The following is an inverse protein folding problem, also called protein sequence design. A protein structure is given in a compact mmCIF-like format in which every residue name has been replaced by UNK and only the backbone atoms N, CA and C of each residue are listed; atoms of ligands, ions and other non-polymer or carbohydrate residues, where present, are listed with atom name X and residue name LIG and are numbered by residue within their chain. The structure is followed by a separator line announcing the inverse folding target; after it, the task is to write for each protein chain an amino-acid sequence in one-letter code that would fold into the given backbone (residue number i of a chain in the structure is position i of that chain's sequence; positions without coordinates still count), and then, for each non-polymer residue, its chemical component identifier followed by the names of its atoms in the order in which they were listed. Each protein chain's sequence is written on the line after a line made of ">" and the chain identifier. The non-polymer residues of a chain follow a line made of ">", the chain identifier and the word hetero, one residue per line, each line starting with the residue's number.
data_IF_127011104761
#
_entry.id   IF_127011104761
#
_cell.length_a   1.000
_cell.length_b   1.000
_cell.length_c   1.000
_cell.angle_alpha   90.00
_cell.angle_beta   90.00
_cell.angle_gamma   90.00
#
_symmetry.space_group_name_H-M   'P 1'
#
loop_
_entity.id
_entity.type
_entity.pdbx_description
1 polymer ?
#
# COMPACT_ATOMS: atom_id res chain seq x y z
N UNK A 1 37.56 -10.21 -14.75
CA UNK A 1 36.88 -9.77 -15.71
C UNK A 1 36.95 -10.66 -17.17
N UNK A 2 35.76 -11.02 -17.65
CA UNK A 2 35.85 -11.20 -18.79
C UNK A 2 36.54 -13.09 -19.48
N UNK A 3 36.06 -14.00 -18.83
CA UNK A 3 36.37 -15.29 -19.65
C UNK A 3 35.26 -16.34 -19.89
N UNK A 4 33.88 -15.73 -19.37
CA UNK A 4 32.31 -16.55 -19.47
C UNK A 4 31.85 -16.27 -20.61
N UNK A 5 31.82 -14.84 -21.43
CA UNK A 5 30.68 -14.08 -22.24
C UNK A 5 30.72 -14.91 -23.91
N UNK A 6 31.88 -15.65 -24.17
CA UNK A 6 32.11 -16.04 -25.69
C UNK A 6 31.52 -16.89 -26.04
N UNK A 7 31.09 -18.43 -25.13
CA UNK A 7 30.88 -19.18 -25.43
C UNK A 7 28.91 -19.43 -25.94
N UNK A 8 28.00 -18.37 -26.21
CA UNK A 8 26.79 -18.13 -26.37
C UNK A 8 26.67 -17.84 -28.04
N UNK A 9 27.24 -17.09 -28.22
CA UNK A 9 27.31 -16.58 -29.76
C UNK A 9 27.81 -17.37 -30.86
N UNK A 10 28.22 -18.35 -30.35
CA UNK A 10 28.72 -19.36 -31.32
C UNK A 10 27.76 -20.37 -32.16
N UNK A 11 26.64 -20.84 -31.11
CA UNK A 11 25.45 -21.80 -31.54
C UNK A 11 24.35 -20.92 -31.89
N UNK A 12 24.10 -19.65 -32.43
CA UNK A 12 23.35 -19.18 -32.91
C UNK A 12 23.58 -19.21 -35.14
N UNK A 13 24.70 -19.24 -35.50
CA UNK A 13 24.96 -19.10 -37.02
C UNK A 13 25.09 -20.10 -37.90
N UNK A 14 24.64 -21.34 -37.21
CA UNK A 14 24.45 -22.71 -37.92
C UNK A 14 22.92 -22.85 -37.99
N UNK A 15 22.17 -22.03 -39.32
CA UNK A 15 20.61 -22.11 -39.57
C UNK A 15 21.39 -23.33 -40.70
N UNK A 16 20.47 -24.75 -41.23
CA UNK A 16 19.97 -25.03 -42.36
C UNK A 16 19.01 -25.79 -42.47
N UNK A 17 18.03 -25.67 -43.26
CA UNK A 17 16.36 -25.98 -42.86
C UNK A 17 16.60 -26.95 -43.79
N UNK A 18 15.67 -28.26 -43.41
CA UNK A 18 15.18 -29.05 -43.91
C UNK A 18 13.39 -29.28 -43.34
N UNK A 19 12.48 -28.71 -44.49
CA UNK A 19 10.88 -28.87 -43.97
C UNK A 19 10.20 -30.86 -44.61
N UNK A 20 9.84 -31.32 -43.49
CA UNK A 20 8.66 -32.35 -43.90
C UNK A 20 7.54 -31.69 -43.25
N UNK A 21 6.24 -32.41 -44.96
CA UNK A 21 4.95 -32.09 -45.32
C UNK A 21 4.21 -32.43 -43.66
N UNK A 22 3.17 -31.75 -43.33
CA UNK A 22 2.05 -32.08 -42.57
C UNK A 22 1.21 -32.82 -42.92
N UNK A 23 0.57 -33.96 -41.72
CA UNK A 23 -0.81 -34.33 -42.13
C UNK A 23 -1.35 -34.11 -40.33
N UNK A 24 -2.17 -33.41 -40.50
CA UNK A 24 -3.57 -33.14 -39.64
C UNK A 24 -3.65 -33.59 -37.98
N UNK A 25 -3.53 -33.36 -37.31
CA UNK A 25 -4.11 -33.10 -35.90
C UNK A 25 -4.40 -32.15 -35.22
N UNK A 26 -5.60 -31.90 -34.58
CA UNK A 26 -5.79 -31.34 -33.30
C UNK A 26 -5.09 -30.10 -32.65
N UNK A 27 -5.47 -28.60 -32.97
CA UNK A 27 -4.73 -27.90 -32.55
C UNK A 27 -4.71 -27.90 -30.81
N UNK A 28 -3.17 -28.04 -31.02
CA UNK A 28 -2.86 -28.11 -29.43
C UNK A 28 -2.70 -26.39 -28.67
N UNK A 29 -3.61 -25.84 -28.01
CA UNK A 29 -3.92 -24.37 -26.97
C UNK A 29 -2.55 -24.88 -25.99
N UNK A 30 -1.55 -25.13 -25.90
CA UNK A 30 0.14 -25.59 -25.82
C UNK A 30 0.31 -24.16 -25.33
N UNK A 31 0.58 -23.57 -26.26
CA UNK A 31 1.25 -22.40 -26.41
C UNK A 31 0.93 -20.80 -25.53
N UNK A 32 -0.27 -21.33 -25.54
CA UNK A 32 -0.94 -20.04 -24.97
C UNK A 32 -1.68 -20.23 -23.15
N UNK A 33 -1.81 -21.21 -22.83
CA UNK A 33 -1.58 -21.83 -21.78
C UNK A 33 -0.45 -21.62 -20.71
N UNK A 34 1.10 -21.45 -21.70
CA UNK A 34 1.92 -21.46 -21.37
C UNK A 34 2.33 -19.79 -20.93
N UNK A 35 2.07 -19.07 -21.83
CA UNK A 35 1.95 -17.65 -21.64
C UNK A 35 1.03 -17.13 -20.70
N UNK A 36 0.06 -17.61 -20.63
CA UNK A 36 -1.19 -17.64 -19.43
C UNK A 36 -0.53 -17.78 -17.94
N UNK A 37 0.31 -18.70 -18.23
CA UNK A 37 0.75 -19.15 -16.55
C UNK A 37 2.15 -18.32 -16.07
N UNK A 38 3.05 -17.47 -17.49
CA UNK A 38 4.45 -17.08 -17.16
C UNK A 38 4.08 -16.13 -17.16
N UNK A 39 3.00 -15.34 -17.73
CA UNK A 39 2.78 -13.99 -17.38
C UNK A 39 0.80 -14.13 -16.27
N UNK A 40 0.76 -13.90 -15.36
CA UNK A 40 -0.35 -13.89 -14.83
C UNK A 40 -1.30 -13.09 -15.03
N UNK A 41 -1.54 -12.49 -16.19
CA UNK A 41 -2.36 -12.16 -16.99
C UNK A 41 -3.94 -12.76 -16.41
N UNK A 42 -4.66 -12.07 -15.51
CA UNK A 42 -5.73 -12.41 -14.65
C UNK A 42 -6.32 -11.45 -16.21
N UNK A 43 -7.36 -12.61 -16.78
CA UNK A 43 -8.43 -12.29 -17.81
C UNK A 43 -9.47 -11.64 -17.17
N UNK A 44 -9.39 -10.79 -16.96
CA UNK A 44 -10.63 -9.26 -16.69
C UNK A 44 -11.73 -10.10 -16.93
N UNK A 45 -12.18 -10.43 -16.02
CA UNK A 45 -13.69 -11.18 -16.14
C UNK A 45 -14.21 -9.93 -16.86
N UNK A 46 -15.21 -9.79 -17.56
CA UNK A 46 -16.41 -8.85 -17.95
C UNK A 46 -17.16 -8.46 -17.01
N UNK A 47 -16.57 -6.88 -16.63
CA UNK A 47 -17.76 -5.79 -16.88
C UNK A 47 -18.12 -6.28 -15.34
N UNK A 48 -18.23 -5.77 -14.34
CA UNK A 48 -19.07 -5.60 -12.92
C UNK A 48 -19.05 -4.19 -13.36
N UNK A 49 -20.74 -3.73 -13.73
CA UNK A 49 -20.62 -2.06 -14.27
C UNK A 49 -20.08 -1.25 -12.84
N UNK A 50 -19.36 -0.73 -13.11
CA UNK A 50 -18.64 0.24 -12.48
C UNK A 50 -19.47 1.21 -11.23
N UNK A 51 -19.08 -0.41 -10.24
CA UNK A 51 -19.78 0.27 -9.04
C UNK A 51 -18.39 0.29 -7.52
N UNK A 52 -17.97 1.29 -7.30
CA UNK A 52 -16.86 1.00 -6.67
C UNK A 52 -17.65 0.54 -5.00
N UNK A 53 -16.89 -0.05 -5.21
CA UNK A 53 -17.10 -1.13 -3.51
C UNK A 53 -16.08 -0.76 -2.59
N UNK A 54 -16.39 -0.10 -1.65
CA UNK A 54 -15.70 0.56 -0.69
C UNK A 54 -15.09 -0.54 0.43
N UNK A 55 -14.95 -1.55 0.02
CA UNK A 55 -14.19 -2.85 0.67
C UNK A 55 -13.07 -3.22 -0.15
N UNK A 56 -13.30 -3.18 -1.32
CA UNK A 56 -12.23 -3.50 -2.82
C UNK A 56 -10.92 -1.77 -2.61
N UNK A 57 -11.56 -0.31 -2.17
CA UNK A 57 -11.02 0.24 -2.00
C UNK A 57 -10.08 0.31 -0.69
N UNK A 58 -10.95 -0.21 0.46
CA UNK A 58 -9.57 0.14 1.85
C UNK A 58 -8.78 -1.01 1.33
N UNK A 59 -9.01 -2.45 1.11
CA UNK A 59 -8.20 -4.19 0.44
C UNK A 59 -7.18 -3.17 0.17
N UNK A 60 -7.27 -2.26 -1.57
CA UNK A 60 -6.24 -1.79 -1.65
C UNK A 60 -5.09 -0.68 -1.30
N UNK A 61 -6.25 0.17 -0.72
CA UNK A 61 -5.57 1.20 0.44
C UNK A 61 -4.76 0.49 1.74
N UNK A 62 -4.86 -0.88 2.31
CA UNK A 62 -4.20 -1.73 3.45
C UNK A 62 -2.87 -2.37 2.76
N UNK A 63 -3.04 -2.58 1.08
CA UNK A 63 -2.00 -3.01 0.59
C UNK A 63 -0.52 -1.81 0.39
N UNK A 64 -1.22 -0.64 0.13
CA UNK A 64 -0.25 0.65 0.18
C UNK A 64 0.36 1.09 1.73
N UNK A 65 -0.84 0.94 2.90
CA UNK A 65 -0.77 1.21 4.03
C UNK A 65 0.15 0.29 5.32
N UNK A 66 0.67 -0.90 4.83
CA UNK A 66 0.16 -2.02 5.66
C UNK A 66 1.83 -1.13 6.55
N UNK A 67 1.28 -1.12 7.62
CA UNK A 67 2.10 -1.04 8.94
C UNK A 67 1.14 -2.26 9.91
N UNK A 68 2.31 -2.70 10.39
CA UNK A 68 1.87 -4.05 11.63
C UNK A 68 1.13 -3.46 12.37
N UNK A 69 -0.15 -3.61 12.68
CA UNK A 69 -0.56 -3.12 14.23
C UNK A 69 -0.62 -4.02 15.48
N UNK A 70 0.00 -3.47 16.42
CA UNK A 70 0.97 -4.17 17.28
C UNK A 70 1.01 -3.00 18.55
N UNK A 71 0.47 -3.34 20.11
CA UNK A 71 0.22 -2.48 21.00
C UNK A 71 1.59 -1.73 21.18
N UNK A 72 1.46 -0.71 21.97
CA UNK A 72 2.44 0.33 22.77
C UNK A 72 3.30 -0.50 23.81
N UNK A 73 4.17 0.15 23.88
CA UNK A 73 4.78 0.68 24.86
C UNK A 73 5.53 1.96 24.72
N UNK A 74 5.18 2.95 25.56
CA UNK A 74 5.61 4.41 26.18
C UNK A 74 6.35 5.43 25.52
N UNK A 75 5.61 6.62 25.55
CA UNK A 75 6.87 8.12 25.03
C UNK A 75 8.06 8.17 25.06
N UNK A 76 9.26 8.37 24.20
CA UNK A 76 10.40 9.08 24.33
C UNK A 76 10.45 10.08 23.33
N UNK A 77 9.95 11.34 23.88
CA UNK A 77 10.22 12.23 22.81
C UNK A 77 11.86 12.71 23.01
N UNK A 78 12.60 12.59 21.31
CA UNK A 78 13.92 12.55 20.90
C UNK A 78 13.92 13.59 19.71
N UNK A 79 15.01 14.48 19.95
CA UNK A 79 15.29 15.29 18.89
C UNK A 79 16.98 15.62 18.09
N UNK A 80 16.82 15.66 17.24
CA UNK A 80 18.17 15.86 16.32
C UNK A 80 18.80 14.20 16.09
N UNK A 81 19.15 14.30 14.87
CA UNK A 81 20.22 13.81 14.00
C UNK A 81 20.96 12.25 14.29
N UNK A 82 21.30 12.16 15.98
CA UNK A 82 22.46 11.38 16.06
C UNK A 82 21.56 9.73 16.93
N UNK A 83 20.05 10.54 17.27
CA UNK A 83 19.36 9.55 18.31
C UNK A 83 18.61 8.37 16.92
N UNK A 84 18.88 8.19 15.70
CA UNK A 84 18.73 7.29 14.81
C UNK A 84 18.90 5.89 15.17
N UNK A 85 20.08 5.94 16.10
CA UNK A 85 20.97 4.43 16.61
C UNK A 85 20.23 3.40 17.69
N UNK A 86 19.33 4.68 17.73
CA UNK A 86 18.07 3.91 19.67
C UNK A 86 17.09 3.17 18.29
N UNK A 87 16.71 3.97 17.67
CA UNK A 87 15.30 3.17 16.88
C UNK A 87 16.13 2.09 16.20
N UNK A 88 17.01 1.72 15.49
CA UNK A 88 17.38 0.90 14.57
C UNK A 88 18.50 -0.33 15.22
N UNK A 89 18.47 -0.26 16.71
CA UNK A 89 18.97 -0.70 17.49
C UNK A 89 18.93 -2.59 16.89
N UNK A 90 17.03 -2.69 17.31
CA UNK A 90 16.82 -4.21 17.53
C UNK A 90 17.06 -4.64 15.67
N UNK A 91 16.63 -3.83 14.50
CA UNK A 91 16.49 -4.70 13.40
C UNK A 91 18.50 -4.58 13.44
N UNK A 92 19.23 -4.05 13.77
CA UNK A 92 20.95 -4.06 13.39
C UNK A 92 21.00 -5.17 14.25
N UNK A 93 20.78 -5.32 15.53
CA UNK A 93 20.72 -6.64 16.07
C UNK A 93 20.37 -7.97 15.13
N UNK A 94 19.27 -7.84 14.50
CA UNK A 94 18.28 -9.20 13.88
C UNK A 94 19.58 -9.41 12.85
N UNK A 95 19.81 -8.34 11.93
CA UNK A 95 20.57 -8.04 10.46
C UNK A 95 21.99 -8.79 10.99
N UNK A 96 22.71 -8.82 12.50
CA UNK A 96 24.18 -9.36 12.92
C UNK A 96 24.19 -10.55 12.63
N UNK A 97 23.18 -10.98 13.48
CA UNK A 97 22.72 -12.40 13.73
C UNK A 97 21.95 -13.18 12.38
N UNK A 98 21.46 -12.77 11.75
CA UNK A 98 21.74 -12.95 9.95
C UNK A 98 22.90 -13.62 9.38
N UNK A 99 23.65 -12.28 9.28
CA UNK A 99 24.64 -12.72 9.17
C UNK A 99 25.59 -13.75 9.46
N UNK A 100 25.43 -13.60 11.03
CA UNK A 100 26.37 -14.97 11.39
C UNK A 100 25.69 -16.37 11.04
N UNK A 101 24.32 -16.67 10.99
CA UNK A 101 23.86 -17.38 10.90
C UNK A 101 24.21 -18.08 9.19
N UNK A 102 23.64 -17.05 8.13
CA UNK A 102 24.67 -17.18 6.87
C UNK A 102 25.92 -17.96 6.45
N UNK A 103 26.94 -16.95 7.34
CA UNK A 103 28.52 -17.41 6.95
C UNK A 103 28.50 -18.53 7.52
N UNK A 104 28.01 -19.17 9.03
CA UNK A 104 27.86 -20.54 9.34
C UNK A 104 27.43 -21.38 7.94
N UNK A 105 26.50 -21.59 7.79
CA UNK A 105 25.38 -21.84 6.47
C UNK A 105 26.78 -21.78 5.57
N UNK A 106 27.40 -20.86 4.93
CA UNK A 106 27.77 -21.07 4.02
C UNK A 106 29.58 -21.91 4.30
N UNK A 107 30.01 -21.97 5.23
CA UNK A 107 30.98 -22.61 6.11
C UNK A 107 30.84 -24.15 6.00
N UNK A 108 29.50 -24.36 6.72
CA UNK A 108 28.77 -25.80 6.81
C UNK A 108 28.96 -26.41 5.32
N UNK A 109 28.30 -25.50 4.30
CA UNK A 109 28.18 -26.06 2.88
C UNK A 109 29.58 -26.42 1.96
N UNK A 110 30.32 -25.72 2.51
CA UNK A 110 31.61 -25.78 2.28
C UNK A 110 32.72 -26.81 2.16
N UNK A 111 32.04 -27.16 3.47
CA UNK A 111 32.75 -28.61 4.67
C UNK A 111 31.98 -29.69 3.87
N UNK A 112 30.55 -29.75 3.39
CA UNK A 112 30.12 -30.98 2.54
C UNK A 112 29.28 -31.15 3.67
N UNK A 113 28.70 -30.45 5.19
CA UNK A 113 27.62 -30.55 6.16
C UNK A 113 26.93 -30.29 5.54
N UNK A 114 25.90 -30.70 4.79
CA UNK A 114 24.56 -30.20 4.27
C UNK A 114 23.64 -30.12 5.20
N UNK A 115 23.64 -30.79 6.45
CA UNK A 115 22.09 -31.00 7.56
C UNK A 115 22.51 -29.74 8.40
N UNK A 116 23.84 -29.08 8.82
CA UNK A 116 24.49 -28.39 9.63
C UNK A 116 24.16 -26.79 8.58
N UNK A 117 24.62 -27.01 7.40
CA UNK A 117 24.47 -25.81 6.39
C UNK A 117 22.65 -25.35 6.05
N UNK A 118 21.80 -26.58 5.94
CA UNK A 118 19.95 -26.73 5.97
C UNK A 118 19.64 -26.02 7.30
N UNK A 119 20.20 -26.17 8.62
CA UNK A 119 19.77 -25.64 9.82
C UNK A 119 20.32 -23.91 10.04
N UNK A 120 21.96 -23.36 9.84
CA UNK A 120 21.82 -22.37 9.79
C UNK A 120 21.52 -21.15 9.04
N UNK A 121 20.96 -21.74 7.18
CA UNK A 121 20.26 -21.30 6.39
C UNK A 121 18.99 -20.62 7.05
N UNK A 122 18.12 -22.04 8.11
CA UNK A 122 16.96 -21.47 8.62
C UNK A 122 17.06 -20.47 9.52
N UNK A 123 17.88 -20.68 10.47
CA UNK A 123 17.95 -19.75 11.60
C UNK A 123 18.00 -18.42 10.77
N UNK A 124 19.27 -18.50 10.06
CA UNK A 124 19.62 -16.50 8.90
C UNK A 124 18.15 -16.55 8.17
N UNK A 125 16.83 -17.02 8.03
CA UNK A 125 15.47 -16.64 7.38
C UNK A 125 14.81 -16.40 8.55
N UNK A 126 15.07 -16.90 9.70
CA UNK A 126 13.93 -16.35 10.90
C UNK A 126 14.13 -14.84 11.43
N UNK A 127 16.13 -14.51 11.02
CA UNK A 127 16.59 -13.24 11.70
C UNK A 127 16.48 -12.19 10.74
N UNK A 128 16.28 -12.81 9.34
CA UNK A 128 15.92 -11.61 8.20
C UNK A 128 14.43 -11.28 8.16
N UNK A 129 13.36 -12.29 8.47
CA UNK A 129 12.19 -11.69 8.90
C UNK A 129 11.83 -10.95 9.99
N UNK A 130 12.35 -11.27 11.12
CA UNK A 130 12.63 -10.38 12.28
C UNK A 130 12.99 -9.24 12.08
N UNK A 131 14.56 -9.17 11.86
CA UNK A 131 15.10 -7.78 10.62
C UNK A 131 14.31 -6.93 10.17
N UNK A 132 13.45 -7.23 8.88
CA UNK A 132 12.62 -6.89 7.98
C UNK A 132 11.23 -6.11 9.15
N UNK A 133 10.66 -6.62 9.37
CA UNK A 133 9.94 -6.34 10.92
C UNK A 133 9.85 -4.98 11.59
N UNK A 134 11.31 -5.21 12.31
CA UNK A 134 11.84 -4.16 13.30
C UNK A 134 12.20 -3.49 11.71
N UNK A 135 12.79 -2.94 10.54
CA UNK A 135 13.33 -1.91 10.32
C UNK A 135 11.91 -0.99 9.88
N UNK A 136 10.70 -2.09 9.46
CA UNK A 136 9.64 -1.21 8.81
C UNK A 136 8.80 -0.37 10.26
N UNK A 137 9.24 -1.46 10.98
CA UNK A 137 8.48 -0.35 12.88
C UNK A 137 9.52 0.60 12.72
N UNK A 138 10.11 0.71 12.95
CA UNK A 138 11.58 1.91 12.92
C UNK A 138 11.50 2.98 12.18
N UNK A 139 11.17 2.65 10.93
CA UNK A 139 10.74 3.58 9.85
C UNK A 139 9.47 4.00 9.79
N UNK A 140 8.82 3.20 9.98
CA UNK A 140 7.05 4.10 10.60
C UNK A 140 7.58 5.16 12.27
N UNK A 141 7.86 4.41 13.04
CA UNK A 141 8.05 5.45 14.25
C UNK A 141 8.58 6.61 14.02
N UNK A 142 9.99 6.70 13.04
CA UNK A 142 10.92 7.48 12.70
C UNK A 142 9.77 8.17 11.63
N UNK A 143 9.09 7.95 11.09
CA UNK A 143 8.24 8.73 10.08
C UNK A 143 7.44 9.73 11.40
N UNK A 144 6.61 8.78 12.12
CA UNK A 144 5.74 9.39 12.90
C UNK A 144 6.48 10.85 14.17
N UNK A 145 7.58 10.75 13.96
CA UNK A 145 8.15 11.35 15.12
C UNK A 145 9.21 12.50 14.31
N UNK A 146 9.28 12.62 13.20
CA UNK A 146 9.83 13.66 12.58
C UNK A 146 8.82 14.11 11.81
N UNK A 147 7.40 13.30 12.02
CA UNK A 147 6.14 14.33 11.47
C UNK A 147 5.15 15.19 12.43
N UNK A 148 5.97 14.93 13.76
CA UNK A 148 5.10 14.88 15.05
C UNK A 148 5.02 17.00 14.83
N UNK A 149 3.58 17.29 15.20
CA UNK A 149 3.22 18.77 15.06
C UNK A 149 3.42 19.49 13.73
N UNK A 150 3.66 18.16 12.45
CA UNK A 150 3.49 18.95 11.27
C UNK A 150 2.04 18.66 10.75
N UNK A 151 1.58 19.62 10.14
CA UNK A 151 0.03 19.30 9.83
C UNK A 151 -0.07 19.85 8.61
N UNK A 152 0.23 18.45 7.59
CA UNK A 152 -0.26 18.74 6.16
C UNK A 152 -1.50 18.48 5.91
N UNK A 153 -2.05 19.55 5.25
CA UNK A 153 -3.18 19.94 4.61
C UNK A 153 -3.35 19.29 3.46
N UNK A 154 -4.51 18.44 3.08
CA UNK A 154 -5.08 17.91 1.28
C UNK A 154 -6.46 18.70 1.57
N UNK A 155 -6.25 19.69 0.19
CA UNK A 155 -7.34 20.42 -0.12
C UNK A 155 -8.41 19.76 -1.45
N UNK A 156 -9.35 19.44 -1.10
CA UNK A 156 -10.20 19.26 -2.45
C UNK A 156 -11.21 20.29 -2.75
N UNK A 157 -11.36 20.47 -4.04
CA UNK A 157 -12.28 21.50 -4.59
C UNK A 157 -13.32 20.70 -5.39
N UNK A 158 -14.28 20.70 -4.81
CA UNK A 158 -16.25 20.28 -4.60
C UNK A 158 -16.85 21.16 -5.33
N UNK A 159 -16.61 22.90 -5.18
CA UNK A 159 -17.60 23.76 -5.36
C UNK A 159 -17.99 23.15 -6.61
N UNK A 160 -19.92 23.75 -6.84
CA UNK A 160 -20.63 23.77 -8.21
C UNK A 160 -20.82 22.18 -8.36
N UNK A 161 -20.24 21.11 -8.12
CA UNK A 161 -20.80 19.55 -8.24
C UNK A 161 -21.83 19.29 -7.60
N UNK A 162 -22.69 18.29 -8.21
CA UNK A 162 -23.84 17.65 -7.90
C UNK A 162 -23.27 16.60 -6.50
N UNK A 163 -24.39 16.97 -5.64
CA UNK A 163 -23.83 16.48 -4.29
C UNK A 163 -23.52 15.05 -4.25
N UNK A 164 -24.11 13.62 -4.60
CA UNK A 164 -23.95 12.32 -5.45
C UNK A 164 -22.48 12.32 -5.92
N UNK A 165 -22.07 12.98 -7.11
CA UNK A 165 -20.74 12.61 -7.15
C UNK A 165 -19.64 13.33 -5.98
N UNK A 166 -19.69 14.26 -5.90
CA UNK A 166 -19.09 15.02 -4.32
C UNK A 166 -18.89 14.22 -3.43
N UNK A 167 -19.65 13.95 -2.63
CA UNK A 167 -19.95 13.24 -1.88
C UNK A 167 -18.78 11.62 -1.54
N UNK A 168 -18.63 11.07 -3.01
CA UNK A 168 -17.94 9.89 -3.73
C UNK A 168 -16.65 10.34 -3.39
N UNK A 169 -16.56 11.84 -3.72
CA UNK A 169 -14.83 12.01 -4.18
C UNK A 169 -14.61 12.34 -2.35
N UNK A 170 -15.38 12.67 -1.41
CA UNK A 170 -15.25 13.05 0.24
C UNK A 170 -15.36 11.63 0.54
N UNK A 171 -15.78 11.02 0.14
CA UNK A 171 -15.74 8.90 1.09
C UNK A 171 -14.12 8.48 0.59
N UNK A 172 -13.96 8.79 -0.71
CA UNK A 172 -12.62 8.17 -1.13
C UNK A 172 -11.52 8.86 -0.21
N UNK A 173 -11.18 10.55 -0.42
CA UNK A 173 -10.39 11.47 0.52
C UNK A 173 -10.50 11.02 2.03
N UNK A 174 -11.38 10.72 2.60
CA UNK A 174 -11.49 9.97 4.01
C UNK A 174 -10.91 8.65 4.43
N UNK A 175 -11.40 7.61 3.15
CA UNK A 175 -10.75 6.39 3.17
C UNK A 175 -9.12 6.40 3.08
N UNK A 176 -8.66 7.67 2.41
CA UNK A 176 -7.15 7.56 1.73
C UNK A 176 -6.74 8.11 3.07
N UNK A 177 -7.01 9.51 3.37
CA UNK A 177 -6.55 9.87 4.97
C UNK A 177 -6.49 9.05 6.07
N UNK A 178 -7.65 8.04 6.31
CA UNK A 178 -7.48 6.98 7.47
C UNK A 178 -6.19 6.08 6.97
N UNK A 179 -5.90 5.78 5.89
CA UNK A 179 -5.02 4.96 5.47
C UNK A 179 -3.25 5.31 5.38
N UNK A 180 -3.17 6.80 5.04
CA UNK A 180 -2.07 7.28 5.14
C UNK A 180 -1.63 8.57 6.42
N UNK A 181 -0.56 8.10 7.59
CA UNK A 181 -0.61 8.50 8.59
C UNK A 181 0.31 9.88 8.38
N UNK A 182 0.89 10.33 6.81
CA UNK A 182 1.04 11.52 6.46
C UNK A 182 0.18 12.82 6.54
N UNK A 183 -1.14 12.83 6.72
CA UNK A 183 -2.02 13.26 6.14
C UNK A 183 -2.51 13.43 7.40
N UNK A 184 -2.90 14.55 7.91
CA UNK A 184 -3.64 15.05 9.40
C UNK A 184 -5.01 15.50 9.07
N UNK A 185 -5.15 16.73 8.18
CA UNK A 185 -6.08 17.10 7.71
C UNK A 185 -6.94 17.05 6.26
N UNK A 186 -7.62 17.16 6.08
CA UNK A 186 -8.85 16.95 4.73
C UNK A 186 -9.60 18.74 5.01
N UNK A 187 -9.14 19.39 3.85
CA UNK A 187 -10.15 21.08 3.46
C UNK A 187 -10.79 20.24 2.52
N UNK A 188 -11.82 20.68 2.75
CA UNK A 188 -13.28 20.12 1.40
C UNK A 188 -13.70 21.48 1.24
N UNK A 189 -13.49 21.90 -0.56
CA UNK A 189 -14.14 23.39 -0.26
C UNK A 189 -15.34 22.89 -1.08
N UNK A 190 -16.28 23.33 -0.72
CA UNK A 190 -17.95 22.71 -0.65
C UNK A 190 -18.68 24.34 -1.71
N UNK A 191 -18.17 25.49 -1.29
CA UNK A 191 -18.85 26.11 -2.35
C UNK A 191 -19.62 27.40 -0.84
N UNK A 192 -19.65 28.62 -1.46
CA UNK A 192 -20.44 29.07 -0.46
C UNK A 192 -22.49 29.24 -0.75
N UNK A 193 -22.76 28.32 -1.50
CA UNK A 193 -24.36 28.52 -1.83
C UNK A 193 -24.61 29.13 -3.40
N UNK A 194 -26.02 28.97 -3.39
CA UNK A 194 -26.53 30.05 -5.10
C UNK A 194 -25.85 31.34 -4.10
N UNK A 195 -25.17 32.03 -5.48
CA UNK A 195 -24.35 33.73 -5.23
C UNK A 195 -24.56 34.00 -4.13
N UNK A 196 -24.16 33.21 -2.96
CA UNK A 196 -23.39 33.52 -1.69
C UNK A 196 -24.65 33.46 -0.59
N UNK A 197 -25.92 33.43 -1.49
CA UNK A 197 -27.39 33.82 -0.28
C UNK A 197 -27.53 32.23 -0.13
N UNK A 198 -27.06 31.42 0.67
CA UNK A 198 -27.72 29.82 0.79
C UNK A 198 -26.63 29.57 1.46
N UNK A 199 -27.39 27.92 2.61
CA UNK A 199 -26.48 27.28 3.26
C UNK A 199 -26.35 26.15 1.46
N UNK A 200 -24.96 25.85 1.43
CA UNK A 200 -24.47 24.84 0.77
C UNK A 200 -25.17 23.02 1.12
N UNK A 201 -25.94 22.93 -0.33
CA UNK A 201 -26.49 21.47 0.09
C UNK A 201 -25.21 20.57 0.28
N UNK A 202 -23.92 20.93 -0.29
CA UNK A 202 -22.72 19.60 -0.68
C UNK A 202 -22.61 20.17 0.76
N UNK A 203 -22.28 20.89 1.45
CA UNK A 203 -22.10 21.12 3.17
C UNK A 203 -22.30 20.36 3.99
N UNK A 204 -23.65 20.71 4.17
CA UNK A 204 -24.68 19.86 4.75
C UNK A 204 -24.37 18.54 4.66
N UNK A 205 -24.39 18.05 3.61
CA UNK A 205 -24.43 16.64 3.39
C UNK A 205 -22.89 16.15 3.39
N UNK A 206 -22.11 16.67 3.62
CA UNK A 206 -20.38 16.39 4.25
C UNK A 206 -20.82 16.47 5.24
N UNK A 207 -21.43 17.33 6.34
CA UNK A 207 -21.37 17.80 7.89
C UNK A 207 -21.99 15.76 8.76
N UNK A 208 -23.12 15.84 7.45
CA UNK A 208 -24.27 15.20 7.83
C UNK A 208 -23.27 13.71 8.11
N UNK A 209 -22.31 13.44 6.96
CA UNK A 209 -21.73 12.57 7.12
C UNK A 209 -20.66 12.13 8.15
N UNK A 210 -20.12 13.15 8.43
CA UNK A 210 -18.82 14.06 9.30
C UNK A 210 -19.38 13.26 10.91
N UNK A 211 -20.73 13.67 10.76
CA UNK A 211 -21.28 13.51 12.08
C UNK A 211 -21.46 11.97 12.62
N UNK A 212 -22.05 11.60 11.37
CA UNK A 212 -22.50 10.10 11.76
C UNK A 212 -21.86 9.18 11.96
N UNK A 213 -19.77 9.38 11.18
CA UNK A 213 -19.17 8.69 11.20
C UNK A 213 -18.44 9.16 12.54
N UNK A 214 -18.52 10.07 13.05
CA UNK A 214 -17.78 10.64 14.56
C UNK A 214 -16.75 10.84 14.50
N UNK A 215 -16.37 11.79 13.31
CA UNK A 215 -15.32 12.32 12.84
C UNK A 215 -15.06 13.75 13.26
N UNK A 216 -14.05 14.27 13.69
CA UNK A 216 -13.84 15.52 14.08
C UNK A 216 -13.66 16.49 13.31
N UNK A 217 -14.52 17.80 13.12
CA UNK A 217 -14.04 18.77 12.07
C UNK A 217 -14.67 20.08 12.90
N UNK A 218 -14.13 21.01 11.48
CA UNK A 218 -14.34 22.24 11.65
C UNK A 218 -14.72 23.27 10.74
N UNK A 219 -15.64 24.38 10.54
CA UNK A 219 -15.94 24.89 9.48
C UNK A 219 -14.38 25.90 9.66
N UNK A 220 -13.93 26.19 8.62
CA UNK A 220 -12.92 27.15 8.28
C UNK A 220 -13.63 28.15 7.94
N UNK A 221 -14.57 28.62 7.11
CA UNK A 221 -15.48 29.33 7.00
C UNK A 221 -16.90 28.92 5.83
N UNK A 222 -17.66 29.89 5.45
CA UNK A 222 -18.77 29.78 4.75
C UNK A 222 -18.87 28.53 3.94
N UNK A 223 -17.97 28.28 3.05
CA UNK A 223 -17.97 27.34 2.05
C UNK A 223 -16.88 26.48 2.02
N UNK A 224 -15.70 25.88 3.18
CA UNK A 224 -14.94 25.30 3.52
C UNK A 224 -14.73 24.70 4.91
N UNK A 225 -15.03 23.14 4.47
CA UNK A 225 -14.43 22.46 6.19
C UNK A 225 -13.79 21.70 6.21
N UNK A 226 -12.94 21.90 7.24
CA UNK A 226 -11.90 20.86 7.88
C UNK A 226 -11.87 19.47 8.34
N UNK A 227 -11.23 18.84 7.86
CA UNK A 227 -12.10 17.55 8.68
C UNK A 227 -10.34 16.56 9.09
N UNK A 228 -10.29 16.60 10.32
CA UNK A 228 -9.33 15.65 10.84
C UNK A 228 -9.35 14.21 10.70
N UNK A 229 -8.20 13.85 10.42
CA UNK A 229 -7.49 12.61 10.59
C UNK A 229 -7.40 12.35 12.15
N UNK A 230 -7.82 11.12 12.81
CA UNK A 230 -7.45 10.27 13.76
C UNK A 230 -7.58 8.84 13.80
N UNK A 231 -6.46 8.84 13.28
CA UNK A 231 -6.02 7.14 13.05
C UNK A 231 -6.39 6.54 12.00
N UNK A 232 -6.41 5.29 11.85
CA UNK A 232 -7.24 4.27 11.06
C UNK A 232 -8.35 3.77 11.50
N UNK A 233 -9.26 4.09 10.91
CA UNK A 233 -10.72 4.07 11.16
C UNK A 233 -11.39 2.99 9.79
N UNK A 234 -12.65 2.53 10.96
CA UNK A 234 -13.37 1.74 9.51
C UNK A 234 -14.76 2.84 9.29
N UNK A 235 -15.32 2.56 8.43
CA UNK A 235 -16.52 3.80 8.17
C UNK A 235 -17.76 2.71 7.66
N UNK A 236 -18.78 3.14 8.13
CA UNK A 236 -19.61 2.77 8.26
C UNK A 236 -20.78 2.46 6.48
N UNK A 237 -20.23 3.65 6.13
CA UNK A 237 -20.56 3.50 4.60
C UNK A 237 -19.80 2.20 3.74
N UNK A 238 -18.81 1.53 4.49
CA UNK A 238 -18.38 0.71 3.52
C UNK A 238 -18.97 -0.20 3.88
N UNK A 239 -20.06 -0.38 4.18
CA UNK A 239 -21.10 -1.90 4.50
C UNK A 239 -22.40 -1.42 3.18
N UNK A 240 -22.37 -0.33 3.19
CA UNK A 240 -23.76 0.42 2.20
C UNK A 240 -23.00 0.72 0.81
N UNK A 241 -23.59 -0.52 0.10
CA UNK A 241 -23.48 -0.48 -1.28
C UNK A 241 -24.64 0.57 -2.20
N UNK A 242 -25.44 1.22 -1.21
CA UNK A 242 -26.36 1.95 -1.54
C UNK A 242 -25.88 3.63 -1.22
N UNK A 243 -25.92 4.25 -2.25
CA UNK A 243 -25.78 5.58 -1.94
C UNK A 243 -27.37 5.76 -1.90
N UNK A 244 -27.94 5.70 -0.65
CA UNK A 244 -29.39 5.94 -0.61
C UNK A 244 -29.72 7.20 -0.84
N UNK A 245 -30.76 7.72 -2.03
CA UNK A 245 -31.29 8.88 -2.41
C UNK A 245 -32.04 9.46 -1.18
N UNK A 246 -32.06 10.19 -0.33
CA UNK A 246 -32.57 10.89 0.28
C UNK A 246 -32.44 12.36 -0.23
N UNK A 247 -33.64 12.52 -0.78
CA UNK A 247 -34.02 13.76 -1.24
C UNK A 247 -33.88 15.14 -0.68
#
# INVERSE_FOLDING_TARGET
>A
MDYFCRKYAEFLSSSEIQSPSIPGSTESNLPQKVLESLFKIHKRTEYDKNTMSWRNVVKKMQYLGSSPTAAEPQQHAYARGEEFHMFREISRRHRDSMRYYYQKAAISYKKGDKQSAAYFSEQGKVEAELAQKAEEKESHDIFKDRNKGRENVITIDLHGQYVKPAMRMVKLHLVFGSYVPSVQVLRVITGRGSHGVGKSKLKQSVIKLLEKEGIEWSEENKGRVLIKFTGCREFSFLDSDSDSDSN
#
